data_IF_338825272147
#
_entry.id   IF_338825272147
#
_cell.length_a   1.000
_cell.length_b   1.000
_cell.length_c   1.000
_cell.angle_alpha   90.00
_cell.angle_beta   90.00
_cell.angle_gamma   90.00
#
_symmetry.space_group_name_H-M   'P 1'
#
loop_
_entity.id
_entity.type
_entity.pdbx_description
1 polymer ?
#
# COMPACT_ATOMS: atom_id res chain seq x y z
N UNK A 1 35.62 52.28 59.95
CA UNK A 1 36.97 53.05 59.26
C UNK A 1 37.25 52.67 57.84
N UNK A 2 36.53 54.09 57.02
CA UNK A 2 37.61 54.45 56.09
C UNK A 2 37.82 53.29 54.66
N UNK A 3 36.99 54.01 54.04
CA UNK A 3 37.24 54.00 51.85
C UNK A 3 38.93 54.70 51.57
N UNK A 4 39.15 54.46 50.83
CA UNK A 4 39.05 55.07 49.43
C UNK A 4 38.96 54.38 48.43
N UNK A 5 38.03 54.39 47.68
CA UNK A 5 38.06 55.20 46.43
C UNK A 5 39.03 55.09 45.02
N UNK A 6 39.37 54.80 43.86
CA UNK A 6 40.31 55.36 42.53
C UNK A 6 39.08 55.23 41.38
N UNK A 7 38.64 55.21 40.97
CA UNK A 7 38.72 56.03 39.97
C UNK A 7 39.11 55.31 38.36
N UNK A 8 37.92 55.25 37.28
CA UNK A 8 37.89 54.67 36.11
C UNK A 8 38.98 54.83 34.94
N UNK A 9 38.93 53.90 33.98
CA UNK A 9 39.50 54.25 32.66
C UNK A 9 38.40 53.38 31.57
N UNK A 10 37.59 54.48 31.00
CA UNK A 10 36.42 54.01 29.82
C UNK A 10 37.48 53.47 28.67
N UNK A 11 37.16 51.85 28.11
CA UNK A 11 37.95 51.50 27.25
C UNK A 11 36.66 50.61 26.22
N UNK A 12 36.57 51.37 25.40
CA UNK A 12 35.54 51.19 24.35
C UNK A 12 35.94 50.08 23.65
N UNK A 13 35.55 49.01 23.11
CA UNK A 13 35.67 47.85 22.27
C UNK A 13 34.35 47.44 21.66
N UNK A 14 33.50 47.91 20.69
CA UNK A 14 32.49 47.37 20.23
C UNK A 14 33.62 45.99 19.32
N UNK A 15 33.30 44.83 19.73
CA UNK A 15 33.09 43.73 19.28
C UNK A 15 31.83 43.60 18.00
N UNK A 16 32.19 43.92 16.90
CA UNK A 16 30.76 43.41 15.92
C UNK A 16 30.94 41.96 15.83
N UNK A 17 30.08 41.45 16.76
CA UNK A 17 29.89 39.99 16.08
C UNK A 17 29.22 39.78 14.90
N UNK A 18 29.76 39.30 13.88
CA UNK A 18 28.94 39.47 12.78
C UNK A 18 28.54 37.78 12.54
N UNK A 19 27.11 38.14 13.11
CA UNK A 19 26.20 36.53 12.74
C UNK A 19 26.51 36.53 11.62
N UNK A 20 26.27 35.44 11.09
CA UNK A 20 26.89 35.12 9.55
C UNK A 20 25.31 34.61 9.94
N UNK A 21 24.00 34.68 9.46
CA UNK A 21 22.80 34.24 9.09
C UNK A 21 22.85 33.15 8.31
N UNK A 22 23.07 32.10 7.98
CA UNK A 22 23.17 31.08 6.77
C UNK A 22 22.05 30.96 6.38
N UNK A 23 21.33 31.48 5.84
CA UNK A 23 20.15 31.39 4.90
C UNK A 23 20.05 29.89 4.44
N UNK A 24 19.53 28.49 5.76
CA UNK A 24 19.38 27.72 4.49
C UNK A 24 17.76 27.78 3.65
N UNK A 25 18.03 28.09 2.52
CA UNK A 25 17.34 27.87 1.44
C UNK A 25 16.95 26.44 1.11
N UNK A 26 16.20 25.95 1.43
CA UNK A 26 15.78 24.83 1.04
C UNK A 26 16.06 24.45 -0.60
N UNK A 27 17.08 23.84 -0.78
CA UNK A 27 17.16 23.53 -1.98
C UNK A 27 15.43 22.90 -2.62
N UNK A 28 15.12 23.86 -3.53
CA UNK A 28 14.04 23.11 -4.27
C UNK A 28 14.05 21.71 -5.06
N UNK A 29 13.73 20.81 -4.85
CA UNK A 29 13.91 19.99 -5.61
C UNK A 29 13.46 19.99 -6.92
N UNK A 30 14.03 19.77 -7.84
CA UNK A 30 13.00 20.28 -8.85
C UNK A 30 11.91 19.40 -9.27
N UNK A 31 10.96 20.21 -9.68
CA UNK A 31 9.71 19.88 -9.39
C UNK A 31 10.20 18.62 -11.00
N UNK A 32 9.96 17.21 -10.96
CA UNK A 32 9.89 16.49 -11.99
C UNK A 32 9.14 17.44 -13.21
N UNK A 33 9.81 17.99 -14.08
CA UNK A 33 8.96 18.65 -15.35
C UNK A 33 8.10 17.39 -15.75
N UNK A 34 6.28 18.22 -15.61
CA UNK A 34 5.57 17.46 -16.22
C UNK A 34 5.83 16.59 -17.77
N UNK A 35 6.29 15.54 -17.90
CA UNK A 35 6.70 15.40 -19.04
C UNK A 35 5.50 14.60 -20.19
N UNK A 36 4.83 15.72 -21.30
CA UNK A 36 4.21 15.26 -22.43
C UNK A 36 4.63 14.60 -23.78
N UNK A 37 4.87 13.30 -23.41
CA UNK A 37 4.86 12.30 -25.03
C UNK A 37 3.39 12.10 -25.89
N UNK A 38 3.99 11.98 -27.03
CA UNK A 38 3.12 11.74 -27.99
C UNK A 38 2.49 13.21 -28.55
N UNK A 39 1.37 12.78 -29.78
CA UNK A 39 0.67 14.25 -30.54
C UNK A 39 -0.38 14.95 -29.33
N UNK A 40 -0.47 16.14 -28.84
CA UNK A 40 -1.39 16.49 -28.22
C UNK A 40 -3.01 16.64 -28.82
N UNK A 41 -3.69 15.71 -28.18
CA UNK A 41 -5.27 16.10 -28.55
C UNK A 41 -5.55 14.76 -29.14
N UNK A 42 -4.05 13.81 -29.45
CA UNK A 42 -4.40 12.55 -30.14
C UNK A 42 -4.58 10.83 -29.37
N UNK A 43 -5.28 9.81 -28.94
CA UNK A 43 -5.14 8.80 -28.25
C UNK A 43 -3.79 8.31 -28.06
N UNK A 44 -2.61 8.96 -28.47
CA UNK A 44 -1.01 8.50 -28.25
C UNK A 44 -0.64 9.59 -27.42
N UNK A 45 -1.66 10.96 -26.98
CA UNK A 45 -0.77 11.74 -25.75
C UNK A 45 -0.87 11.38 -24.68
N UNK A 46 0.39 11.18 -24.26
CA UNK A 46 0.78 10.72 -22.53
C UNK A 46 1.58 11.72 -21.74
N UNK A 47 1.14 11.48 -20.98
CA UNK A 47 1.81 12.52 -19.51
C UNK A 47 2.19 11.82 -18.13
N UNK A 48 3.52 12.30 -17.60
CA UNK A 48 3.97 11.99 -16.37
C UNK A 48 3.56 13.43 -15.20
N UNK A 49 2.48 13.30 -13.92
CA UNK A 49 2.65 13.76 -13.01
C UNK A 49 3.45 13.33 -11.35
N UNK A 50 3.72 14.47 -11.28
CA UNK A 50 4.14 14.39 -9.73
C UNK A 50 3.73 13.31 -8.93
N UNK A 51 4.19 12.02 -8.47
CA UNK A 51 3.61 10.79 -7.63
C UNK A 51 3.69 11.23 -5.98
N UNK A 52 3.24 12.25 -5.61
CA UNK A 52 3.31 12.86 -4.57
C UNK A 52 1.83 13.06 -4.23
N UNK A 53 0.95 13.35 -4.94
CA UNK A 53 -0.44 14.11 -5.01
C UNK A 53 -1.50 12.69 -6.29
N UNK A 54 -2.75 13.07 -6.07
CA UNK A 54 -3.72 12.36 -6.85
C UNK A 54 -3.45 13.51 -7.90
N UNK A 55 -3.94 13.19 -9.28
CA UNK A 55 -3.70 13.79 -10.85
C UNK A 55 -4.76 14.92 -10.29
N UNK A 56 -4.63 15.77 -11.02
CA UNK A 56 -5.69 17.01 -11.41
C UNK A 56 -7.34 16.33 -12.05
N UNK A 57 -8.20 16.75 -11.80
CA UNK A 57 -9.12 16.93 -12.69
C UNK A 57 -9.01 16.52 -13.97
N UNK A 58 -9.73 15.53 -14.80
CA UNK A 58 -9.16 15.91 -16.31
C UNK A 58 -9.39 17.58 -16.91
N UNK A 59 -8.86 17.70 -17.74
CA UNK A 59 -8.44 19.03 -18.39
C UNK A 59 -10.09 19.24 -19.28
N UNK A 60 -10.08 20.37 -19.49
CA UNK A 60 -11.06 20.84 -20.64
C UNK A 60 -10.95 20.34 -22.07
N UNK A 61 -12.09 19.89 -22.27
CA UNK A 61 -11.83 19.71 -24.01
C UNK A 61 -11.26 20.65 -24.61
N UNK A 62 -9.92 20.52 -25.15
CA UNK A 62 -9.18 21.03 -26.12
C UNK A 62 -9.40 21.15 -27.76
N UNK A 63 -10.28 20.37 -27.85
CA UNK A 63 -11.35 20.28 -29.24
C UNK A 63 -12.07 21.40 -29.84
N UNK A 64 -12.55 21.36 -30.98
CA UNK A 64 -13.64 22.23 -31.50
C UNK A 64 -15.04 21.29 -32.28
N UNK A 65 -16.16 21.58 -31.22
CA UNK A 65 -17.40 21.27 -31.64
C UNK A 65 -18.10 21.85 -32.73
N UNK A 66 -18.66 21.87 -33.77
CA UNK A 66 -19.28 22.36 -34.41
C UNK A 66 -20.55 21.26 -34.90
N UNK A 67 -21.58 21.73 -35.90
CA UNK A 67 -22.89 21.39 -36.37
C UNK A 67 -22.54 20.18 -36.72
N UNK A 68 -21.43 20.14 -37.88
CA UNK A 68 -20.97 19.35 -38.85
C UNK A 68 -19.79 18.60 -38.17
N UNK A 69 -19.72 17.02 -38.33
CA UNK A 69 -18.89 16.46 -37.54
C UNK A 69 -17.17 17.07 -38.63
N UNK A 70 -17.46 16.75 -39.70
CA UNK A 70 -16.04 17.37 -40.47
C UNK A 70 -15.74 18.57 -40.00
N UNK A 71 -16.23 19.51 -40.02
CA UNK A 71 -15.77 20.56 -39.33
C UNK A 71 -15.47 20.77 -37.75
N UNK A 72 -15.35 19.28 -36.99
CA UNK A 72 -15.41 19.74 -35.61
C UNK A 72 -13.59 18.86 -35.55
N UNK A 73 -13.05 19.34 -34.34
CA UNK A 73 -11.73 19.45 -34.19
C UNK A 73 -12.00 18.33 -33.22
N UNK A 74 -11.43 16.80 -33.06
CA UNK A 74 -11.13 16.03 -31.86
C UNK A 74 -9.91 16.53 -31.63
N UNK A 75 -10.28 16.09 -29.88
CA UNK A 75 -9.12 16.05 -28.79
C UNK A 75 -9.29 14.85 -27.55
N UNK A 76 -7.95 14.31 -27.68
CA UNK A 76 -8.01 13.53 -26.62
C UNK A 76 -7.00 14.17 -25.27
N UNK A 77 -7.85 13.82 -23.86
CA UNK A 77 -6.80 14.51 -22.84
C UNK A 77 -5.67 13.44 -22.56
N UNK A 78 -4.65 14.01 -22.46
CA UNK A 78 -3.01 13.47 -22.12
C UNK A 78 -3.39 12.36 -21.36
N UNK A 79 -3.41 10.73 -21.60
CA UNK A 79 -3.32 10.04 -20.75
C UNK A 79 -2.03 9.58 -19.60
N UNK A 80 -2.22 9.70 -17.90
CA UNK A 80 -1.33 9.63 -16.84
C UNK A 80 -0.39 8.52 -17.11
N UNK A 81 0.70 7.98 -17.60
CA UNK A 81 1.61 6.90 -17.44
C UNK A 81 2.73 7.11 -16.31
N UNK A 82 3.07 6.15 -15.77
CA UNK A 82 4.36 6.15 -14.53
C UNK A 82 5.63 6.71 -15.77
N UNK A 83 6.55 7.09 -14.94
CA UNK A 83 8.29 7.35 -15.79
C UNK A 83 8.71 5.86 -15.77
N UNK A 84 9.51 6.54 -17.08
CA UNK A 84 10.65 5.23 -17.75
C UNK A 84 10.71 4.67 -16.74
N UNK A 85 10.92 3.49 -16.34
CA UNK A 85 12.02 2.48 -15.58
C UNK A 85 10.93 2.86 -13.90
N UNK A 86 9.64 3.17 -14.09
CA UNK A 86 9.27 2.88 -12.51
C UNK A 86 9.24 1.29 -12.56
N UNK A 87 9.50 1.78 -10.73
CA UNK A 87 9.50 0.23 -10.38
C UNK A 87 8.39 -0.85 -10.36
N UNK A 88 8.07 -2.13 -10.38
CA UNK A 88 7.36 -2.54 -9.86
C UNK A 88 7.58 -3.03 -8.28
N UNK A 89 6.33 -2.92 -7.60
CA UNK A 89 6.04 -2.70 -6.35
C UNK A 89 5.28 -4.06 -5.74
N UNK A 90 6.27 -5.12 -4.90
CA UNK A 90 5.56 -6.38 -4.33
C UNK A 90 5.64 -5.87 -2.44
N UNK A 91 4.21 -5.35 -2.27
CA UNK A 91 4.35 -5.58 -0.74
C UNK A 91 3.42 -6.40 0.24
N UNK A 92 4.17 -7.22 0.74
CA UNK A 92 4.00 -8.18 1.51
C UNK A 92 3.94 -8.46 3.16
N UNK A 93 2.89 -8.71 3.56
CA UNK A 93 2.24 -8.62 5.36
C UNK A 93 2.02 -9.69 5.65
N UNK A 94 2.52 -10.40 6.19
CA UNK A 94 1.90 -11.37 7.45
C UNK A 94 1.22 -10.92 8.62
N UNK A 95 0.45 -11.82 8.69
CA UNK A 95 -0.59 -11.82 10.09
C UNK A 95 -0.21 -12.13 11.55
N UNK A 96 -0.19 -11.63 12.46
CA UNK A 96 -0.06 -11.77 13.56
C UNK A 96 1.45 -12.99 13.92
N UNK A 97 2.14 -12.17 13.07
CA UNK A 97 3.77 -12.91 12.72
C UNK A 97 4.49 -11.57 14.03
N UNK A 98 4.98 -12.32 14.87
CA UNK A 98 5.67 -11.40 15.69
C UNK A 98 7.35 -11.19 15.30
N UNK A 99 7.75 -10.48 15.92
CA UNK A 99 9.13 -9.53 15.17
C UNK A 99 10.04 -11.05 15.76
N UNK A 100 9.79 -11.60 16.47
CA UNK A 100 10.94 -12.87 16.96
C UNK A 100 10.73 -14.28 16.65
N UNK A 101 9.74 -14.06 15.36
CA UNK A 101 9.39 -15.52 14.86
C UNK A 101 10.40 -16.04 13.72
N UNK A 102 10.35 -14.80 12.69
CA UNK A 102 11.29 -15.45 11.73
C UNK A 102 12.61 -15.50 12.02
N UNK A 103 13.47 -16.19 11.75
CA UNK A 103 14.78 -16.74 11.15
C UNK A 103 15.32 -15.59 10.49
N UNK A 104 15.02 -14.49 9.87
CA UNK A 104 15.33 -13.31 9.66
C UNK A 104 15.46 -11.92 10.67
N UNK A 105 15.13 -12.59 11.45
CA UNK A 105 15.31 -11.59 12.78
C UNK A 105 16.20 -12.33 13.98
N UNK A 106 16.00 -13.73 14.17
CA UNK A 106 16.79 -14.44 14.97
C UNK A 106 15.96 -15.33 16.02
N UNK A 107 14.86 -15.78 14.92
CA UNK A 107 13.67 -16.50 15.25
C UNK A 107 14.05 -17.89 14.77
N UNK A 108 12.90 -18.80 15.44
CA UNK A 108 13.26 -19.90 15.11
C UNK A 108 12.55 -20.77 14.46
N UNK A 109 11.64 -19.83 14.03
CA UNK A 109 11.04 -20.18 12.22
C UNK A 109 11.81 -20.41 11.20
N UNK A 110 12.35 -20.86 10.21
CA UNK A 110 12.99 -20.98 9.26
C UNK A 110 12.26 -19.85 8.10
N UNK A 111 12.53 -19.12 7.75
CA UNK A 111 11.92 -17.92 6.55
C UNK A 111 12.86 -17.95 5.21
N UNK A 112 13.46 -19.10 5.03
CA UNK A 112 14.69 -18.76 4.20
C UNK A 112 14.59 -17.32 2.42
N UNK A 113 13.33 -17.44 2.01
CA UNK A 113 13.01 -16.65 1.57
C UNK A 113 12.85 -15.09 1.87
N UNK A 114 12.82 -14.28 3.24
CA UNK A 114 13.18 -13.71 3.80
C UNK A 114 14.16 -13.21 4.14
N UNK A 115 14.91 -14.09 4.25
CA UNK A 115 16.63 -14.30 4.70
C UNK A 115 17.43 -14.07 3.27
N UNK A 116 16.88 -14.19 2.26
CA UNK A 116 17.45 -13.87 0.74
C UNK A 116 17.19 -12.74 0.51
N UNK A 117 15.96 -12.09 0.49
CA UNK A 117 15.76 -10.45 0.78
C UNK A 117 16.78 -9.63 1.62
N UNK A 118 16.85 -10.16 2.71
CA UNK A 118 17.39 -9.26 3.87
C UNK A 118 18.72 -9.31 3.38
N UNK A 119 19.63 -10.30 3.04
CA UNK A 119 21.16 -10.48 2.21
C UNK A 119 21.31 -9.25 1.24
N UNK A 120 20.29 -8.72 1.02
CA UNK A 120 20.44 -8.28 -0.83
C UNK A 120 19.55 -6.45 -0.50
N UNK A 121 18.65 -6.85 0.99
CA UNK A 121 18.23 -5.45 0.80
C UNK A 121 18.34 -4.94 2.50
N UNK A 122 17.61 -3.82 2.60
CA UNK A 122 17.75 -3.71 4.21
C UNK A 122 16.44 -4.08 5.36
N UNK A 123 17.11 -4.53 6.15
CA UNK A 123 16.31 -4.98 7.60
C UNK A 123 16.19 -4.16 8.41
N UNK A 124 15.02 -3.14 8.95
CA UNK A 124 14.30 -2.56 9.53
C UNK A 124 14.43 -3.53 11.28
N UNK A 125 14.99 -2.55 12.27
CA UNK A 125 14.27 -3.66 13.84
C UNK A 125 13.59 -2.37 14.72
N UNK A 126 13.01 -1.55 14.05
CA UNK A 126 12.02 -0.12 14.35
C UNK A 126 11.14 0.41 13.87
N UNK A 127 10.60 -0.62 13.47
CA UNK A 127 9.26 -0.59 13.08
C UNK A 127 7.86 -0.78 13.98
N UNK A 128 6.98 -0.04 13.85
CA UNK A 128 5.63 -0.20 14.37
C UNK A 128 4.35 -0.06 13.91
N UNK A 129 3.52 -0.91 14.10
CA UNK A 129 2.58 -1.22 13.85
C UNK A 129 1.28 -0.72 14.98
N UNK A 130 0.29 -0.91 15.11
CA UNK A 130 -1.05 -0.98 15.81
C UNK A 130 -1.01 -1.89 16.62
N UNK A 131 -2.41 -2.21 17.62
CA UNK A 131 -1.95 -3.40 18.30
C UNK A 131 -2.82 -4.26 17.51
N UNK A 132 -3.82 -4.05 16.77
CA UNK A 132 -4.36 -4.91 15.97
C UNK A 132 -4.59 -4.95 14.40
N UNK A 133 -4.94 -5.77 13.91
CA UNK A 133 -5.08 -6.05 12.37
C UNK A 133 -5.75 -4.92 11.41
N UNK A 134 -7.56 -4.51 11.42
CA UNK A 134 -7.61 -3.76 10.57
C UNK A 134 -7.41 -2.41 10.91
N UNK A 135 -6.97 -1.64 12.44
CA UNK A 135 -6.33 -0.50 12.25
C UNK A 135 -4.85 -0.10 11.83
N UNK A 136 -3.91 -1.51 11.77
CA UNK A 136 -2.64 -1.43 10.97
C UNK A 136 -3.03 -1.23 9.66
N UNK A 137 -3.94 -2.15 8.69
CA UNK A 137 -4.14 -2.02 7.62
C UNK A 137 -4.35 -1.12 7.11
N UNK A 138 -5.53 -0.41 7.61
CA UNK A 138 -5.86 1.07 7.20
C UNK A 138 -5.36 2.00 7.30
N UNK A 139 -4.46 1.82 8.91
CA UNK A 139 -2.50 3.12 8.64
C UNK A 139 -1.80 2.42 7.36
N UNK A 140 -1.70 1.27 7.28
CA UNK A 140 -0.47 1.22 5.99
C UNK A 140 -1.19 1.19 4.27
N UNK A 141 -2.11 0.99 4.20
CA UNK A 141 -3.11 1.51 3.06
C UNK A 141 -3.21 2.72 2.48
N UNK A 142 -3.42 3.51 3.29
CA UNK A 142 -3.81 5.16 3.32
C UNK A 142 -2.40 6.34 3.69
N UNK A 143 -1.57 5.67 4.85
CA UNK A 143 -0.81 6.14 5.25
C UNK A 143 -0.79 7.33 6.11
N UNK A 144 -1.98 7.17 6.75
CA UNK A 144 -2.83 8.01 8.07
C UNK A 144 -2.49 7.32 9.29
N UNK A 145 -2.44 7.81 10.29
CA UNK A 145 -2.91 7.51 11.39
C UNK A 145 -4.11 6.55 11.75
N UNK A 146 -4.59 5.30 11.87
CA UNK A 146 -5.36 5.05 11.96
C UNK A 146 -6.71 5.54 12.44
N UNK A 147 -7.10 6.15 13.02
CA UNK A 147 -8.14 6.93 14.00
C UNK A 147 -8.57 8.10 12.65
N UNK A 148 -7.64 8.96 11.92
CA UNK A 148 -8.41 9.45 10.90
C UNK A 148 -8.74 8.27 9.58
N UNK A 149 -8.05 7.28 10.00
CA UNK A 149 -8.70 6.39 8.61
C UNK A 149 -10.12 5.51 9.05
N UNK A 150 -10.42 6.23 9.97
CA UNK A 150 -12.09 5.77 10.80
C UNK A 150 -11.87 4.31 11.44
N UNK A 151 -10.51 3.79 11.75
CA UNK A 151 -10.23 2.70 12.13
C UNK A 151 -9.39 2.66 13.58
N UNK A 152 -10.12 3.33 14.52
CA UNK A 152 -9.63 3.45 15.71
C UNK A 152 -9.94 2.17 16.86
N UNK A 153 -11.00 1.49 16.47
CA UNK A 153 -10.73 0.25 16.58
C UNK A 153 -10.71 -0.73 15.88
N UNK A 154 -10.71 -2.56 16.39
CA UNK A 154 -11.01 -3.61 15.19
C UNK A 154 -12.30 -3.27 14.42
N UNK A 155 -12.37 -3.99 13.14
CA UNK A 155 -13.71 -3.75 12.46
C UNK A 155 -15.22 -4.68 13.36
N UNK A 156 -14.53 -5.56 13.76
CA UNK A 156 -16.18 -6.15 14.54
C UNK A 156 -15.94 -5.48 15.84
N UNK A 157 -15.93 -4.49 16.26
CA UNK A 157 -15.68 -3.70 17.70
C UNK A 157 -16.26 -2.18 16.74
N UNK A 158 -16.60 -1.96 15.93
CA UNK A 158 -16.84 -0.43 15.56
C UNK A 158 -18.31 0.16 16.46
N UNK A 159 -18.01 1.29 16.07
CA UNK A 159 -19.35 2.18 16.89
C UNK A 159 -19.48 3.11 15.80
N UNK A 160 -20.39 3.63 16.38
CA UNK A 160 -20.92 5.42 15.34
C UNK A 160 -20.22 6.04 15.76
N UNK A 161 -19.32 6.38 16.40
CA UNK A 161 -18.18 7.89 16.73
C UNK A 161 -17.29 7.83 15.63
N UNK A 162 -16.77 8.85 15.30
CA UNK A 162 -15.87 9.56 14.12
C UNK A 162 -14.60 8.87 15.10
N UNK A 163 -14.10 8.35 13.86
CA UNK A 163 -12.76 7.86 14.06
C UNK A 163 -12.42 6.30 14.59
N UNK A 164 -13.81 5.73 14.86
CA UNK A 164 -14.19 4.27 15.56
C UNK A 164 -15.17 3.64 14.37
N UNK A 165 -15.71 4.35 13.31
CA UNK A 165 -16.60 3.65 12.77
C UNK A 165 -16.23 2.57 11.70
N UNK A 166 -15.26 2.46 11.21
CA UNK A 166 -14.86 1.19 10.56
C UNK A 166 -14.90 1.52 9.03
N UNK A 167 -15.10 2.85 8.60
CA UNK A 167 -15.21 3.33 7.15
C UNK A 167 -14.06 4.29 6.70
N UNK A 168 -13.30 3.85 5.77
CA UNK A 168 -12.17 4.71 4.99
C UNK A 168 -12.86 5.96 4.56
N UNK A 169 -12.38 6.97 5.32
CA UNK A 169 -13.08 8.19 4.48
C UNK A 169 -12.68 8.51 2.86
N UNK A 170 -13.59 8.69 2.26
CA UNK A 170 -13.66 8.71 0.78
C UNK A 170 -12.61 10.61 0.65
N UNK A 171 -12.55 10.83 1.87
CA UNK A 171 -10.91 11.97 1.10
C UNK A 171 -9.90 11.49 1.48
N UNK A 172 -9.25 10.05 1.95
CA UNK A 172 -8.29 9.53 1.95
C UNK A 172 -7.73 8.53 0.75
N UNK A 173 -6.94 8.44 0.05
CA UNK A 173 -6.49 7.97 -1.02
C UNK A 173 -6.05 7.00 -0.78
N UNK A 174 -5.99 6.22 -1.25
CA UNK A 174 -5.66 4.41 -0.61
C UNK A 174 -4.27 4.59 -1.46
N UNK A 175 -3.31 3.82 -1.42
CA UNK A 175 -1.72 3.20 -1.70
C UNK A 175 -2.24 2.90 -3.67
N UNK A 176 -3.06 2.00 -3.41
CA UNK A 176 -3.47 1.58 -4.62
C UNK A 176 -4.40 2.59 -5.47
N UNK A 177 -5.15 3.33 -4.75
CA UNK A 177 -5.80 4.53 -6.10
C UNK A 177 -4.72 5.59 -6.56
N UNK A 178 -3.88 6.19 -5.59
CA UNK A 178 -3.16 6.73 -5.62
C UNK A 178 -1.76 7.03 -7.12
N UNK A 179 -1.60 4.99 -6.72
CA UNK A 179 -0.95 3.95 -7.89
C UNK A 179 -1.21 4.00 -8.68
N UNK A 180 -2.40 3.48 -9.25
CA UNK A 180 -3.51 3.48 -10.39
C UNK A 180 -3.62 4.56 -11.14
N UNK A 181 -4.02 5.71 -10.65
CA UNK A 181 -4.01 7.08 -10.95
C UNK A 181 -2.62 7.42 -11.54
N UNK A 182 -1.73 7.24 -11.45
CA UNK A 182 -0.33 6.76 -12.03
C UNK A 182 0.27 5.86 -13.25
N UNK A 183 -0.52 5.30 -13.15
CA UNK A 183 -0.64 4.53 -14.72
C UNK A 183 0.01 3.10 -13.80
N UNK A 184 0.04 2.80 -12.73
CA UNK A 184 0.23 1.20 -12.14
C UNK A 184 -0.96 0.24 -12.28
N UNK A 185 -0.52 -0.98 -12.28
CA UNK A 185 -1.43 -2.47 -12.27
C UNK A 185 -1.56 -2.47 -11.02
N UNK A 186 -2.53 -2.38 -10.54
CA UNK A 186 -3.08 -2.75 -8.78
C UNK A 186 -3.74 -3.44 -8.67
N UNK A 187 -3.56 -4.25 -7.19
CA UNK A 187 -3.93 -5.76 -7.42
C UNK A 187 -3.60 -5.75 -5.82
N UNK A 188 -4.43 -6.64 -5.03
CA UNK A 188 -4.70 -7.17 -3.59
C UNK A 188 -4.97 -8.78 -3.67
N UNK A 189 -3.94 -9.42 -2.97
CA UNK A 189 -4.15 -10.90 -2.61
C UNK A 189 -4.26 -10.80 -1.70
N UNK A 190 -5.64 -11.75 -0.89
CA UNK A 190 -5.49 -11.74 0.44
C UNK A 190 -6.59 -11.33 1.65
N UNK A 191 -6.37 -10.69 2.58
CA UNK A 191 -7.49 -10.31 4.04
C UNK A 191 -7.36 -9.02 3.49
N UNK A 192 -8.58 -8.09 3.43
CA UNK A 192 -8.93 -7.16 3.29
C UNK A 192 -8.97 -6.41 4.92
N UNK A 193 -10.18 -6.49 5.57
CA UNK A 193 -10.05 -6.56 6.88
C UNK A 193 -10.69 -5.13 7.39
N UNK A 194 -10.82 -4.40 6.21
CA UNK A 194 -11.43 -2.80 6.12
C UNK A 194 -12.51 -2.48 5.58
N UNK A 195 -13.19 -3.97 5.16
CA UNK A 195 -14.70 -3.86 4.49
C UNK A 195 -15.73 -3.33 5.91
N UNK A 196 -16.44 -2.41 6.17
CA UNK A 196 -17.38 -2.26 7.22
C UNK A 196 -18.25 -3.52 7.13
N UNK A 197 -19.17 -4.08 8.50
CA UNK A 197 -19.88 -5.42 8.53
C UNK A 197 -21.07 -5.53 7.64
N UNK A 198 -22.08 -3.77 7.24
CA UNK A 198 -22.87 -3.63 6.39
C UNK A 198 -22.57 -3.69 4.81
N UNK A 199 -21.34 -4.07 4.50
CA UNK A 199 -20.74 -3.63 3.23
C UNK A 199 -20.08 -4.95 3.26
N UNK A 200 -20.15 -6.25 3.88
CA UNK A 200 -18.98 -7.06 3.75
C UNK A 200 -19.39 -8.37 3.02
N UNK A 201 -20.94 -7.80 2.20
CA UNK A 201 -21.71 -8.90 1.54
C UNK A 201 -21.60 -9.47 -0.21
N UNK A 202 -21.64 -9.98 -0.89
CA UNK A 202 -21.71 -10.56 -2.12
C UNK A 202 -22.16 -9.80 -2.99
N UNK A 203 -23.53 -9.19 -2.38
CA UNK A 203 -23.99 -8.27 -3.12
C UNK A 203 -24.20 -6.26 -2.43
N UNK A 204 -22.96 -6.41 -1.89
CA UNK A 204 -22.12 -5.11 -1.83
C UNK A 204 -22.89 -4.20 -0.87
N UNK A 205 -22.84 -2.65 -0.65
CA UNK A 205 -21.99 -1.92 -1.81
C UNK A 205 -20.65 -2.50 -1.44
N UNK A 206 -19.98 -2.26 -2.94
CA UNK A 206 -18.65 -2.08 -3.02
C UNK A 206 -17.56 -1.13 -2.88
N UNK A 207 -18.13 0.26 -2.37
CA UNK A 207 -17.56 1.14 -2.56
C UNK A 207 -15.60 1.27 -1.52
N UNK A 208 -16.17 0.20 -0.49
CA UNK A 208 -15.29 0.15 1.11
C UNK A 208 -14.25 -1.41 0.25
N UNK A 209 -14.94 -2.20 -0.78
CA UNK A 209 -13.90 -3.45 -1.14
C UNK A 209 -12.70 -3.06 -1.60
N UNK A 210 -11.86 -3.47 -2.22
CA UNK A 210 -9.97 -3.49 -2.60
C UNK A 210 -10.84 -2.81 -3.73
N UNK A 211 -11.72 -3.41 -4.81
CA UNK A 211 -12.22 -2.75 -6.24
C UNK A 211 -12.59 -1.03 -5.86
N UNK A 212 -12.99 -0.65 -5.04
CA UNK A 212 -13.65 0.91 -5.02
C UNK A 212 -12.42 1.52 -4.21
N UNK A 213 -11.35 0.88 -3.35
CA UNK A 213 -10.17 0.98 -2.92
C UNK A 213 -9.21 1.94 -4.05
N UNK A 214 -9.47 1.54 -4.79
CA UNK A 214 -8.63 1.47 -6.34
C UNK A 214 -7.67 0.36 -6.48
N UNK A 215 -7.92 -0.61 -6.16
CA UNK A 215 -7.19 -1.93 -6.65
C UNK A 215 -8.07 -2.49 -7.86
N UNK A 216 -7.11 -2.25 -8.53
CA UNK A 216 -8.14 -3.08 -9.88
C UNK A 216 -8.34 -4.61 -10.08
N UNK A 217 -7.46 -5.54 -9.26
CA UNK A 217 -7.94 -6.92 -9.38
C UNK A 217 -7.78 -7.20 -7.57
N UNK A 218 -8.64 -7.85 -7.27
CA UNK A 218 -8.67 -8.78 -5.96
C UNK A 218 -9.07 -10.10 -6.16
N UNK A 219 -8.02 -10.84 -4.95
CA UNK A 219 -8.21 -12.01 -4.86
C UNK A 219 -8.02 -12.52 -3.20
N UNK A 220 -9.38 -12.73 -2.91
CA UNK A 220 -9.04 -12.76 -1.27
C UNK A 220 -10.47 -12.96 -0.75
N UNK A 221 -10.49 -12.07 0.88
CA UNK A 221 -11.90 -12.26 1.41
C UNK A 221 -11.71 -11.16 2.74
N UNK A 222 -13.34 -10.61 2.67
CA UNK A 222 -13.28 -9.42 3.50
C UNK A 222 -12.97 -9.11 5.04
N UNK A 223 -13.17 -10.34 5.21
CA UNK A 223 -13.30 -10.19 7.09
C UNK A 223 -12.08 -10.62 7.78
N UNK A 224 -11.86 -10.42 8.79
CA UNK A 224 -11.04 -10.77 10.01
C UNK A 224 -9.99 -11.72 9.99
N UNK A 225 -11.01 -12.97 9.64
CA UNK A 225 -9.73 -14.59 9.28
C UNK A 225 -10.64 -14.86 8.24
N UNK A 226 -10.02 -16.49 8.04
CA UNK A 226 -10.46 -17.39 6.91
C UNK A 226 -10.70 -18.69 7.19
N UNK A 227 -11.03 -19.88 6.88
CA UNK A 227 -10.95 -21.09 6.79
C UNK A 227 -9.77 -21.32 5.91
N UNK A 228 -8.79 -22.03 5.72
CA UNK A 228 -7.63 -22.35 4.88
C UNK A 228 -8.34 -22.94 3.86
N UNK A 229 -9.08 -24.01 4.15
CA UNK A 229 -9.29 -25.28 3.09
C UNK A 229 -10.54 -24.48 2.25
N UNK A 230 -12.10 -23.98 2.95
CA UNK A 230 -12.85 -23.61 2.39
C UNK A 230 -13.34 -22.39 2.67
N UNK A 231 -12.66 -21.63 2.55
CA UNK A 231 -12.72 -19.58 2.40
C UNK A 231 -13.57 -19.39 2.20
N UNK A 232 -14.83 -18.43 2.30
CA UNK A 232 -15.49 -17.38 2.11
C UNK A 232 -14.71 -16.33 0.67
N UNK A 233 -14.23 -16.68 0.09
CA UNK A 233 -13.11 -16.52 -1.36
C UNK A 233 -13.95 -15.65 -2.38
N UNK A 234 -13.60 -14.50 -2.48
CA UNK A 234 -13.77 -12.84 -3.79
C UNK A 234 -12.77 -13.23 -5.32
N UNK A 235 -13.11 -13.14 -5.82
CA UNK A 235 -12.36 -12.43 -6.96
C UNK A 235 -12.96 -11.30 -7.78
N UNK A 236 -12.51 -10.18 -7.21
CA UNK A 236 -13.49 -8.45 -7.15
C UNK A 236 -14.45 -8.49 -6.56
N UNK A 237 -15.53 -8.88 -7.09
CA UNK A 237 -16.47 -8.51 -6.38
C UNK A 237 -17.49 -9.87 -6.31
N UNK A 238 -17.06 -11.23 -7.00
CA UNK A 238 -17.48 -12.10 -7.42
C UNK A 238 -17.15 -13.67 -6.58
N UNK A 239 -18.18 -13.85 -5.58
CA UNK A 239 -17.84 -15.19 -4.69
C UNK A 239 -17.10 -16.27 -5.96
N UNK A 240 -16.13 -17.15 -4.86
CA UNK A 240 -15.49 -17.97 -6.07
C UNK A 240 -15.43 -19.11 -4.86
N UNK A 241 -15.15 -20.56 -5.61
CA UNK A 241 -15.05 -21.43 -4.83
C UNK A 241 -14.01 -22.36 -5.44
N UNK A 242 -12.15 -22.02 -5.72
CA UNK A 242 -11.90 -22.83 -6.47
C UNK A 242 -11.07 -23.90 -5.48
N UNK A 243 -11.73 -24.14 -4.47
CA UNK A 243 -11.31 -25.51 -3.47
C UNK A 243 -12.14 -26.70 -3.90
N UNK A 244 -13.31 -26.35 -4.75
CA UNK A 244 -14.34 -27.58 -5.19
C UNK A 244 -13.92 -28.46 -6.39
N UNK A 245 -14.17 -29.67 -5.91
CA UNK A 245 -13.09 -30.53 -6.47
C UNK A 245 -11.67 -30.58 -6.45
N UNK A 246 -11.15 -29.97 -5.58
CA UNK A 246 -9.32 -30.01 -5.49
C UNK A 246 -9.29 -30.84 -3.85
N UNK A 247 -9.06 -31.67 -3.85
CA UNK A 247 -9.08 -32.66 -2.55
C UNK A 247 -7.13 -31.95 -2.18
N UNK A 248 -7.05 -31.69 -0.98
CA UNK A 248 -5.94 -30.77 -0.55
C UNK A 248 -5.73 -29.32 -1.42
N UNK A 249 -6.55 -28.22 -1.84
CA UNK A 249 -6.63 -27.17 -2.11
C UNK A 249 -6.17 -26.70 -1.22
N UNK A 250 -5.06 -25.58 -0.53
CA UNK A 250 -5.33 -24.95 0.75
C UNK A 250 -5.00 -23.12 0.14
N UNK A 251 -5.82 -21.92 0.80
CA UNK A 251 -5.52 -21.29 0.25
C UNK A 251 -4.25 -20.31 0.19
N UNK A 252 -3.22 -20.67 0.70
CA UNK A 252 -1.95 -20.20 1.10
C UNK A 252 -1.88 -20.71 -0.49
N UNK A 253 -1.38 -21.41 -1.06
CA UNK A 253 -1.18 -22.02 -2.06
C UNK A 253 -2.13 -21.29 -2.89
N UNK A 254 -2.97 -21.66 -3.09
CA UNK A 254 -4.18 -21.16 -4.54
C UNK A 254 -4.05 -19.67 -4.67
N UNK A 255 -3.69 -18.85 -3.98
CA UNK A 255 -3.45 -17.58 -3.51
C UNK A 255 -2.18 -17.20 -4.20
N UNK A 256 -1.45 -17.79 -3.91
CA UNK A 256 0.02 -17.80 -4.81
C UNK A 256 -0.18 -17.87 -6.15
N UNK A 257 -0.54 -19.02 -6.54
CA UNK A 257 -0.78 -19.44 -8.01
C UNK A 257 -1.47 -18.10 -8.56
N UNK A 258 -2.34 -18.03 -8.22
CA UNK A 258 -3.35 -16.82 -8.93
C UNK A 258 -2.40 -15.37 -8.82
N UNK A 259 -2.03 -15.13 -7.93
CA UNK A 259 -1.15 -13.90 -7.93
C UNK A 259 -0.03 -14.19 -9.12
N UNK A 260 0.76 -15.31 -9.25
CA UNK A 260 1.75 -15.24 -10.36
C UNK A 260 1.30 -15.40 -11.77
N UNK A 261 0.00 -15.97 -11.36
CA UNK A 261 -0.93 -16.26 -13.06
C UNK A 261 -0.93 -14.72 -13.53
N UNK A 262 -1.59 -13.48 -12.17
CA UNK A 262 -1.96 -12.38 -12.65
C UNK A 262 -0.62 -11.23 -13.21
N UNK A 263 0.90 -11.81 -12.77
CA UNK A 263 1.55 -11.40 -12.67
C UNK A 263 2.31 -11.66 -14.42
N UNK A 264 2.20 -13.09 -14.55
CA UNK A 264 2.28 -13.70 -16.08
C UNK A 264 1.23 -12.71 -17.28
N UNK A 265 -0.20 -12.79 -17.13
CA UNK A 265 -1.17 -11.80 -17.55
C UNK A 265 -0.47 -10.14 -17.94
N UNK A 266 -0.23 -9.45 -16.63
CA UNK A 266 0.47 -8.27 -16.74
C UNK A 266 2.01 -8.11 -17.97
N UNK A 267 2.83 -9.35 -17.75
CA UNK A 267 4.12 -9.12 -18.25
C UNK A 267 3.67 -9.56 -20.12
N UNK A 268 2.51 -10.76 -20.43
CA UNK A 268 2.33 -10.47 -21.45
C UNK A 268 1.39 -9.76 -22.45
N UNK A 269 0.28 -8.97 -21.79
CA UNK A 269 -0.06 -8.16 -22.15
C UNK A 269 0.00 -6.52 -22.29
N UNK A 270 0.75 -6.45 -20.86
CA UNK A 270 1.41 -4.68 -20.76
C UNK A 270 2.42 -4.79 -19.91
N UNK A 271 3.50 -5.53 -20.73
CA UNK A 271 5.11 -6.02 -20.25
C UNK A 271 5.67 -4.65 -19.84
N UNK A 272 5.64 -3.49 -20.24
CA UNK A 272 6.15 -1.99 -19.55
C UNK A 272 5.21 -1.37 -18.59
N UNK A 273 4.04 -1.88 -18.46
CA UNK A 273 3.26 -0.98 -17.18
C UNK A 273 3.61 -1.75 -15.36
N UNK A 274 4.46 -1.20 -14.96
CA UNK A 274 4.57 -1.47 -13.64
C UNK A 274 3.73 -1.84 -13.10
N UNK A 275 3.80 -2.84 -11.94
CA UNK A 275 2.63 -3.55 -10.95
C UNK A 275 2.86 -2.98 -9.59
N UNK A 276 1.41 -2.91 -8.94
CA UNK A 276 1.96 -2.48 -7.42
C UNK A 276 1.03 -3.53 -6.89
N UNK A 277 1.32 -4.64 -5.94
CA UNK A 277 0.94 -5.88 -5.77
C UNK A 277 1.00 -6.01 -4.28
N UNK A 278 -0.14 -6.00 -3.61
CA UNK A 278 -0.31 -6.09 -2.27
C UNK A 278 -1.13 -7.48 -1.51
N UNK A 279 0.07 -8.50 -0.99
CA UNK A 279 0.07 -9.47 -1.11
C UNK A 279 -0.31 -10.01 0.21
N UNK A 280 -1.31 -10.14 1.19
CA UNK A 280 -1.10 -10.15 2.62
C UNK A 280 -2.35 -11.61 3.02
N UNK A 281 -1.78 -12.85 2.39
CA UNK A 281 -2.46 -13.50 2.92
C UNK A 281 -3.22 -14.29 4.02
N UNK A 282 -3.29 -13.57 4.97
CA UNK A 282 -3.84 -13.75 6.52
C UNK A 282 -2.96 -14.82 7.59
N UNK A 283 -2.05 -15.53 6.88
CA UNK A 283 -1.48 -16.60 7.34
C UNK A 283 -0.36 -15.23 8.00
N UNK A 284 -0.33 -15.59 9.32
CA UNK A 284 0.00 -16.78 10.42
C UNK A 284 -1.41 -16.56 11.78
N UNK A 285 -2.57 -15.85 11.09
CA UNK A 285 -3.50 -15.56 11.84
C UNK A 285 -4.29 -16.82 12.50
N UNK A 286 -5.02 -17.31 13.32
CA UNK A 286 -5.89 -18.32 13.37
C UNK A 286 -7.38 -18.43 12.73
N UNK A 287 -7.58 -19.39 12.09
CA UNK A 287 -7.46 -20.54 12.21
C UNK A 287 -6.15 -20.59 11.79
N UNK A 288 -5.37 -22.12 12.10
CA UNK A 288 -4.28 -22.63 11.87
C UNK A 288 -4.66 -23.63 11.15
N UNK A 289 -4.30 -23.88 10.10
CA UNK A 289 -4.57 -24.66 8.95
C UNK A 289 -3.47 -24.99 7.90
N UNK A 290 -2.62 -25.75 8.26
CA UNK A 290 -1.47 -25.69 7.64
C UNK A 290 -1.32 -27.01 7.14
N UNK A 291 -1.06 -27.48 5.82
CA UNK A 291 -0.88 -28.46 4.98
C UNK A 291 -0.01 -29.89 6.43
N UNK A 292 -0.20 -30.90 5.70
CA UNK A 292 0.67 -32.05 6.50
C UNK A 292 1.75 -31.65 5.69
N UNK A 293 2.31 -31.61 4.75
CA UNK A 293 3.67 -31.37 4.07
C UNK A 293 4.34 -30.51 5.48
N UNK A 294 3.88 -29.43 5.31
CA UNK A 294 4.54 -28.28 6.35
C UNK A 294 4.24 -28.47 7.60
N UNK A 295 3.82 -29.43 8.44
CA UNK A 295 4.03 -29.80 9.64
C UNK A 295 4.91 -31.26 9.79
N UNK A 296 4.97 -32.13 8.98
CA UNK A 296 5.47 -32.92 8.79
C UNK A 296 7.72 -32.29 8.47
N UNK A 297 7.22 -31.49 7.75
CA UNK A 297 8.64 -30.61 7.77
C UNK A 297 9.36 -30.03 8.82
N UNK A 298 8.35 -29.11 9.51
CA UNK A 298 9.06 -28.63 10.57
C UNK A 298 9.23 -29.75 12.03
N UNK A 299 8.34 -30.64 12.02
CA UNK A 299 8.33 -31.58 13.18
C UNK A 299 9.88 -32.37 12.75
N UNK A 300 9.85 -32.52 11.36
CA UNK A 300 11.62 -33.21 10.84
C UNK A 300 12.82 -32.66 11.71
N UNK A 301 12.76 -31.08 11.65
CA UNK A 301 13.75 -29.97 11.90
C UNK A 301 13.91 -30.15 13.55
N UNK A 302 13.26 -30.74 14.42
CA UNK A 302 13.61 -30.75 15.83
C UNK A 302 13.50 -29.14 16.30
N UNK A 303 13.02 -28.36 16.01
CA UNK A 303 13.43 -26.71 16.60
C UNK A 303 12.60 -26.49 17.88
N UNK A 304 12.26 -27.44 18.94
CA UNK A 304 11.41 -27.13 19.91
C UNK A 304 11.71 -28.40 20.11
N UNK A 305 11.96 -28.28 21.97
CA UNK A 305 12.37 -29.02 22.66
C UNK A 305 11.37 -30.41 22.73
N UNK A 306 9.78 -29.93 22.79
CA UNK A 306 8.85 -30.78 23.22
C UNK A 306 7.84 -31.40 21.88
N UNK A 307 8.91 -30.97 20.76
CA UNK A 307 8.39 -32.04 19.94
C UNK A 307 7.64 -30.99 18.47
#
# INVERSE_FOLDING_TARGET
MTRPSSTAKKGSGWLRMLVAAALFLPAAMPAMAQQVTGELGSPSATTTIDGRQLPAPDPKFGGVIKDEALQSIAWWAPRIVPPKKAPNILLIMTDDSGFGVPSTFGGVIPTPTMDRIAKTGLRYNNIHSTALCSPTRAALITGRNHHSAGFGVISEQSTGFPGYNSILPKDKATIGRILKEHGYATSWFGKDHNVPAFAASAVGPFDNWPIGQGFEYFYGFVGGDANQWQPNLFRNTTQIYPFEGKPGWNLVTGMADDAIEYLHRINQIQPDKPFFMYYVPGATHAPHHPTKEWVDKIQKMHLFEDG
#
